data_IF_823241344036
#
_entry.id   IF_823241344036
#
_cell.length_a   1.000
_cell.length_b   1.000
_cell.length_c   1.000
_cell.angle_alpha   90.00
_cell.angle_beta   90.00
_cell.angle_gamma   90.00
#
_symmetry.space_group_name_H-M   'P 1'
#
loop_
_entity.id
_entity.type
_entity.pdbx_description
1 polymer ?
#
# COMPACT_ATOMS: atom_id res chain seq x y z
N UNK A 1 -28.27 -63.55 13.51
CA UNK A 1 -27.72 -62.28 13.29
C UNK A 1 -28.66 -60.92 12.69
N UNK A 2 -29.31 -60.18 13.38
CA UNK A 2 -29.54 -59.01 13.54
C UNK A 2 -28.98 -57.91 12.27
N UNK A 3 -28.68 -57.93 11.16
CA UNK A 3 -27.30 -56.34 10.47
C UNK A 3 -28.64 -55.59 10.50
N UNK A 4 -28.24 -54.52 11.34
CA UNK A 4 -28.79 -52.84 11.78
C UNK A 4 -28.40 -52.62 10.40
N UNK A 5 -29.11 -52.13 9.54
CA UNK A 5 -28.32 -50.88 8.49
C UNK A 5 -28.85 -49.92 8.87
N UNK A 6 -27.24 -48.93 9.38
CA UNK A 6 -27.75 -47.72 9.53
C UNK A 6 -27.23 -46.64 8.23
N UNK A 7 -28.78 -45.91 7.97
CA UNK A 7 -28.60 -45.14 6.79
C UNK A 7 -27.67 -43.74 7.03
N UNK A 8 -27.28 -43.69 6.29
CA UNK A 8 -26.16 -42.75 6.11
C UNK A 8 -26.55 -41.72 6.51
N UNK A 9 -25.86 -40.52 7.00
CA UNK A 9 -26.70 -38.92 7.35
C UNK A 9 -26.99 -37.59 6.85
N UNK A 10 -26.11 -38.39 5.65
CA UNK A 10 -26.52 -37.17 4.10
C UNK A 10 -26.62 -38.77 3.18
N UNK A 11 -28.15 -38.81 2.91
CA UNK A 11 -28.65 -39.48 1.67
C UNK A 11 -28.01 -38.63 0.08
N UNK A 12 -28.70 -39.41 -0.97
CA UNK A 12 -28.21 -38.56 -2.18
C UNK A 12 -28.80 -37.21 -2.35
N UNK A 13 -30.46 -37.15 -2.06
CA UNK A 13 -30.95 -36.06 -2.45
C UNK A 13 -29.87 -34.97 -1.72
N UNK A 14 -30.03 -35.29 0.17
CA UNK A 14 -29.10 -34.08 0.62
C UNK A 14 -27.83 -33.66 0.18
N UNK A 15 -27.15 -34.22 -0.38
CA UNK A 15 -25.74 -34.52 -1.30
C UNK A 15 -25.88 -33.59 -2.29
N UNK A 16 -27.06 -33.86 -3.10
CA UNK A 16 -27.28 -32.72 -4.74
C UNK A 16 -27.62 -31.60 -3.85
N UNK A 17 -28.18 -31.09 -3.42
CA UNK A 17 -29.06 -30.23 -2.86
C UNK A 17 -27.75 -29.16 -2.22
N UNK A 18 -26.89 -30.20 -1.51
CA UNK A 18 -25.95 -29.13 -1.03
C UNK A 18 -24.77 -29.10 -1.30
N UNK A 19 -24.31 -29.65 -2.95
CA UNK A 19 -24.12 -29.49 -4.44
C UNK A 19 -24.07 -28.23 -4.89
N UNK A 20 -25.56 -28.01 -4.97
CA UNK A 20 -26.06 -26.96 -5.30
C UNK A 20 -26.01 -25.74 -4.99
N UNK A 21 -26.27 -25.52 -3.30
CA UNK A 21 -25.81 -24.87 -2.26
C UNK A 21 -24.69 -24.05 -2.51
N UNK A 22 -24.01 -25.23 -2.35
CA UNK A 22 -22.53 -25.08 -2.13
C UNK A 22 -22.12 -24.27 -3.80
N UNK A 23 -22.74 -24.34 -5.12
CA UNK A 23 -21.98 -23.77 -6.46
C UNK A 23 -22.86 -22.28 -6.29
N UNK A 24 -24.06 -22.36 -5.30
CA UNK A 24 -24.70 -20.81 -5.36
C UNK A 24 -23.86 -20.15 -4.48
N UNK A 25 -23.29 -19.71 -3.09
CA UNK A 25 -22.34 -19.93 -2.50
C UNK A 25 -20.90 -19.28 -3.06
N UNK A 26 -20.39 -20.14 -4.11
CA UNK A 26 -19.07 -19.78 -4.41
C UNK A 26 -19.00 -19.12 -5.88
N UNK A 27 -20.51 -18.97 -6.16
CA UNK A 27 -20.28 -18.11 -7.67
C UNK A 27 -19.74 -16.67 -7.91
N UNK A 28 -20.56 -16.36 -6.76
CA UNK A 28 -20.42 -14.43 -6.70
C UNK A 28 -18.53 -14.16 -6.83
N UNK A 29 -18.16 -12.86 -7.42
CA UNK A 29 -17.02 -12.63 -7.14
C UNK A 29 -17.31 -11.98 -5.46
N UNK A 30 -16.24 -11.86 -5.36
CA UNK A 30 -14.98 -11.32 -3.97
C UNK A 30 -14.19 -10.63 -4.09
N UNK A 31 -14.06 -9.16 -3.72
CA UNK A 31 -12.84 -8.06 -4.36
C UNK A 31 -12.77 -7.51 -2.95
N UNK A 32 -11.68 -7.60 -2.32
CA UNK A 32 -11.06 -6.25 -1.13
C UNK A 32 -9.93 -5.29 -1.76
N UNK A 33 -10.02 -4.17 -1.85
CA UNK A 33 -9.15 -3.63 -1.87
C UNK A 33 -8.58 -2.97 -0.82
N UNK A 34 -7.17 -2.79 -0.90
CA UNK A 34 -6.44 -1.81 -0.10
C UNK A 34 -6.26 -0.60 -0.27
N UNK A 35 -6.87 0.00 -1.56
CA UNK A 35 -6.54 1.20 -2.18
C UNK A 35 -5.79 1.44 -3.38
N UNK A 36 -4.37 0.28 -3.70
CA UNK A 36 -3.91 -0.04 -4.35
C UNK A 36 -4.03 -0.94 -5.12
N UNK A 37 -3.87 -2.35 -4.18
CA UNK A 37 -4.24 -3.58 -5.17
C UNK A 37 -5.67 -4.10 -5.14
N UNK A 38 -6.05 -5.24 -5.67
CA UNK A 38 -7.50 -5.67 -5.40
C UNK A 38 -7.64 -7.07 -5.45
N UNK A 39 -7.95 -8.06 -4.36
CA UNK A 39 -7.69 -8.81 -3.70
C UNK A 39 -8.98 -10.16 -4.17
N UNK A 40 -9.29 -10.47 -4.96
CA UNK A 40 -10.24 -11.46 -5.25
C UNK A 40 -9.49 -12.70 -5.46
N UNK A 41 -10.48 -13.24 -3.92
CA UNK A 41 -11.05 -14.57 -3.73
C UNK A 41 -10.92 -15.22 -5.03
N UNK A 42 -10.08 -16.38 -4.78
CA UNK A 42 -10.12 -17.58 -5.87
C UNK A 42 -11.09 -18.33 -5.72
N UNK A 43 -11.70 -19.34 -6.58
CA UNK A 43 -12.40 -20.41 -6.33
C UNK A 43 -12.37 -21.24 -5.30
N UNK A 44 -10.59 -21.62 -5.20
CA UNK A 44 -9.85 -22.46 -3.94
C UNK A 44 -10.54 -21.96 -2.69
N UNK A 45 -9.88 -20.33 -2.19
CA UNK A 45 -10.87 -19.49 -1.16
C UNK A 45 -12.22 -19.88 -0.99
N UNK A 46 -12.72 -19.62 -1.95
CA UNK A 46 -14.12 -19.60 -1.63
C UNK A 46 -15.21 -21.23 -1.53
N UNK A 47 -14.25 -22.22 -2.21
CA UNK A 47 -14.46 -23.85 -1.73
C UNK A 47 -14.74 -24.06 0.12
N UNK A 48 -13.42 -23.30 0.36
CA UNK A 48 -13.15 -23.53 2.13
C UNK A 48 -14.29 -22.88 2.65
N UNK A 49 -14.63 -21.58 2.36
CA UNK A 49 -15.87 -21.09 3.03
C UNK A 49 -17.36 -21.79 2.84
N UNK A 50 -17.50 -23.09 2.54
CA UNK A 50 -18.63 -23.89 2.81
C UNK A 50 -18.72 -25.47 3.59
N UNK A 51 -19.31 -25.49 4.33
CA UNK A 51 -19.73 -26.44 5.09
C UNK A 51 -20.88 -27.31 4.61
N UNK A 52 -20.87 -28.52 4.51
CA UNK A 52 -21.58 -29.05 4.43
C UNK A 52 -22.61 -29.97 5.57
N UNK A 53 -23.86 -29.73 5.74
CA UNK A 53 -24.39 -30.08 6.87
C UNK A 53 -25.58 -31.39 6.79
N UNK A 54 -25.03 -32.14 7.49
CA UNK A 54 -26.40 -33.07 7.49
C UNK A 54 -27.88 -32.71 7.93
N UNK A 55 -27.84 -32.10 9.00
CA UNK A 55 -28.98 -31.61 9.91
C UNK A 55 -29.32 -29.90 9.05
N UNK A 56 -30.90 -29.39 9.74
CA UNK A 56 -31.05 -28.38 9.40
C UNK A 56 -31.84 -27.78 7.97
N UNK A 57 -32.02 -26.77 7.89
CA UNK A 57 -33.04 -26.48 6.65
C UNK A 57 -32.38 -26.47 5.26
N UNK A 58 -30.66 -26.01 6.01
CA UNK A 58 -29.68 -25.74 4.64
C UNK A 58 -28.52 -27.42 4.55
N UNK A 59 -28.46 -27.51 3.29
CA UNK A 59 -27.80 -28.87 3.23
C UNK A 59 -26.16 -27.97 2.76
N UNK A 60 -26.05 -26.76 2.29
CA UNK A 60 -24.82 -26.09 2.34
C UNK A 60 -24.84 -24.68 2.74
N UNK A 61 -23.86 -23.96 3.83
CA UNK A 61 -23.75 -23.12 4.79
C UNK A 61 -22.57 -22.76 4.78
N UNK A 62 -22.35 -21.20 4.52
CA UNK A 62 -21.20 -20.55 4.63
C UNK A 62 -20.41 -21.07 5.75
N UNK A 63 -18.92 -21.36 6.17
CA UNK A 63 -18.45 -21.14 7.12
C UNK A 63 -17.35 -19.67 7.41
N UNK A 64 -18.58 -19.29 8.25
CA UNK A 64 -18.03 -17.80 9.16
C UNK A 64 -16.69 -18.02 9.36
N UNK A 65 -15.86 -18.93 10.09
CA UNK A 65 -14.51 -19.18 10.99
C UNK A 65 -13.79 -19.05 9.49
N UNK A 66 -13.62 -19.63 8.65
CA UNK A 66 -13.22 -19.89 7.68
C UNK A 66 -13.20 -18.74 6.55
N UNK A 67 -14.17 -18.07 6.31
CA UNK A 67 -14.33 -16.81 5.79
C UNK A 67 -13.38 -15.88 6.72
N UNK A 68 -13.62 -15.77 7.90
CA UNK A 68 -13.03 -15.04 8.71
C UNK A 68 -11.68 -14.97 8.52
N UNK A 69 -11.27 -16.39 8.76
CA UNK A 69 -9.80 -16.52 8.73
C UNK A 69 -9.04 -16.21 7.55
N UNK A 70 -9.99 -16.39 6.29
CA UNK A 70 -9.21 -15.70 4.93
C UNK A 70 -9.49 -14.09 5.33
N UNK A 71 -10.16 -13.15 5.06
CA UNK A 71 -9.92 -11.53 5.19
C UNK A 71 -9.16 -11.51 6.24
N UNK A 72 -9.05 -12.07 7.62
CA UNK A 72 -8.16 -11.34 8.16
C UNK A 72 -6.34 -11.68 8.11
N UNK A 73 -6.19 -13.17 7.48
CA UNK A 73 -5.07 -13.30 6.57
C UNK A 73 -4.61 -12.33 5.82
N UNK A 74 -5.68 -11.57 4.75
CA UNK A 74 -5.52 -10.84 3.69
C UNK A 74 -4.86 -9.57 4.08
N UNK A 75 -6.08 -8.83 5.69
CA UNK A 75 -6.22 -7.72 6.21
C UNK A 75 -4.42 -8.12 7.20
N UNK A 76 -4.15 -9.07 7.19
CA UNK A 76 -2.99 -8.79 7.80
C UNK A 76 -1.61 -9.10 6.95
N UNK A 77 -1.75 -9.09 5.77
CA UNK A 77 -0.99 -9.31 5.02
C UNK A 77 -0.87 -7.86 4.21
N UNK A 78 -1.51 -7.16 4.43
CA UNK A 78 -1.69 -5.52 4.14
C UNK A 78 -1.33 -4.47 5.23
N UNK A 79 -1.19 -5.23 6.10
CA UNK A 79 -0.52 -3.95 7.61
C UNK A 79 0.89 -4.07 7.23
N UNK A 80 0.72 -2.98 8.09
CA UNK A 80 2.48 -1.95 8.18
C UNK A 80 2.65 -1.99 9.40
N UNK A 81 3.74 -2.81 9.65
CA UNK A 81 4.44 -2.52 11.32
C UNK A 81 5.20 -1.18 11.29
N UNK A 82 5.02 -0.24 11.93
CA UNK A 82 5.73 0.73 12.94
C UNK A 82 6.81 0.42 13.18
N UNK A 83 7.76 1.36 12.69
CA UNK A 83 9.50 1.28 13.01
C UNK A 83 9.52 2.75 13.97
N UNK A 84 10.49 2.34 14.77
CA UNK A 84 11.31 3.38 15.64
C UNK A 84 12.08 4.55 14.46
N UNK A 85 12.38 5.78 14.65
CA UNK A 85 12.74 6.45 14.14
C UNK A 85 13.99 6.79 15.18
N UNK A 86 15.32 7.79 14.94
CA UNK A 86 15.44 8.80 15.55
C UNK A 86 16.15 10.05 15.64
N UNK A 87 15.89 10.46 16.95
CA UNK A 87 16.03 11.94 16.69
C UNK A 87 16.97 13.06 17.63
N UNK A 88 17.65 13.69 16.92
CA UNK A 88 19.26 13.96 17.37
C UNK A 88 18.56 15.32 18.41
N UNK A 89 19.41 15.28 19.38
CA UNK A 89 18.63 16.45 20.94
C UNK A 89 20.05 17.14 21.29
N UNK A 90 19.73 18.16 21.20
CA UNK A 90 21.10 18.94 21.74
C UNK A 90 21.78 18.94 22.89
N UNK A 91 22.60 19.37 23.85
CA UNK A 91 22.92 19.42 25.17
C UNK A 91 22.02 19.75 26.32
N UNK A 92 20.78 20.50 25.77
CA UNK A 92 19.59 21.17 26.27
C UNK A 92 18.19 19.75 26.37
N UNK A 93 18.84 18.67 25.43
CA UNK A 93 17.10 18.14 25.39
C UNK A 93 16.66 18.60 24.65
N UNK A 94 16.63 19.50 23.59
CA UNK A 94 15.32 20.16 22.36
C UNK A 94 15.85 19.13 21.57
N UNK A 95 14.81 18.97 20.91
CA UNK A 95 15.03 17.98 20.00
C UNK A 95 15.19 18.84 18.38
N UNK A 96 16.91 18.56 17.67
CA UNK A 96 16.67 19.48 16.60
C UNK A 96 16.72 19.18 15.53
N UNK A 97 16.77 17.84 15.16
CA UNK A 97 16.23 17.15 13.87
C UNK A 97 15.80 15.51 13.98
N UNK A 98 15.15 15.10 12.37
CA UNK A 98 15.27 13.89 12.57
C UNK A 98 16.53 13.38 12.00
N UNK A 99 17.41 12.32 12.98
CA UNK A 99 18.47 11.57 12.34
C UNK A 99 18.19 10.18 11.32
N UNK A 100 17.06 9.74 11.78
CA UNK A 100 16.82 8.44 11.02
C UNK A 100 14.98 8.45 11.26
N UNK A 101 14.28 8.72 10.25
CA UNK A 101 12.80 9.02 10.07
C UNK A 101 12.65 7.38 10.63
N UNK A 102 11.15 7.33 11.34
CA UNK A 102 10.59 6.28 11.80
C UNK A 102 9.25 5.87 10.36
N UNK A 103 9.25 4.41 10.37
CA UNK A 103 7.83 4.59 9.86
C UNK A 103 6.80 4.44 10.14
N UNK A 104 5.75 4.78 9.76
CA UNK A 104 4.94 5.03 10.30
C UNK A 104 4.00 3.60 10.09
N UNK A 105 2.79 2.93 11.06
CA UNK A 105 2.67 1.72 10.46
C UNK A 105 0.98 2.00 10.07
N UNK A 106 0.62 0.91 9.83
CA UNK A 106 -0.74 0.73 8.93
C UNK A 106 -1.86 -0.74 9.74
N UNK A 107 -2.73 -0.46 10.54
CA UNK A 107 -3.28 -1.76 10.98
C UNK A 107 -5.06 -1.39 10.30
N UNK A 108 -5.34 -2.64 9.37
CA UNK A 108 -6.51 -2.54 9.22
C UNK A 108 -7.68 -2.79 10.17
N UNK A 109 -9.15 -1.68 10.21
CA UNK A 109 -9.93 -2.06 11.49
C UNK A 109 -11.17 -1.94 10.99
N UNK A 110 -11.35 -2.35 9.90
CA UNK A 110 -13.01 -2.06 9.70
C UNK A 110 -12.96 -3.89 8.96
N UNK A 111 -12.41 -5.38 9.61
CA UNK A 111 -12.29 -6.63 9.13
C UNK A 111 -13.71 -6.90 9.29
N UNK A 112 -14.22 -6.74 10.29
CA UNK A 112 -15.82 -7.65 11.01
C UNK A 112 -16.49 -7.15 9.91
N UNK A 113 -16.81 -5.62 9.26
CA UNK A 113 -17.61 -4.82 8.23
C UNK A 113 -17.41 -5.85 7.21
N UNK A 114 -16.60 -5.87 6.72
CA UNK A 114 -15.99 -6.66 5.51
C UNK A 114 -16.56 -8.10 5.50
N UNK A 115 -16.23 -8.69 6.76
CA UNK A 115 -16.49 -10.01 7.13
C UNK A 115 -17.99 -10.35 6.53
N UNK A 116 -18.67 -9.14 7.60
CA UNK A 116 -20.28 -9.33 7.49
C UNK A 116 -21.61 -8.99 5.80
N UNK A 117 -20.41 -8.03 5.06
CA UNK A 117 -20.56 -7.79 4.10
C UNK A 117 -20.52 -8.74 3.55
N UNK A 118 -19.88 -9.54 3.20
CA UNK A 118 -19.25 -10.70 2.20
C UNK A 118 -20.29 -11.82 2.49
N UNK A 119 -20.62 -12.02 4.07
CA UNK A 119 -21.33 -13.25 4.68
C UNK A 119 -22.81 -12.70 3.78
N UNK A 120 -23.29 -11.31 3.83
CA UNK A 120 -24.82 -10.90 3.38
C UNK A 120 -24.79 -10.92 2.06
N UNK A 121 -23.68 -10.58 1.19
CA UNK A 121 -23.36 -10.15 -0.43
C UNK A 121 -23.73 -12.02 -1.00
N UNK A 122 -22.83 -13.11 -0.56
CA UNK A 122 -23.15 -14.47 -0.72
C UNK A 122 -24.21 -15.25 0.03
N UNK A 123 -24.54 -15.10 1.01
CA UNK A 123 -26.09 -15.49 1.25
C UNK A 123 -27.47 -14.66 0.43
N UNK A 124 -27.22 -13.81 -0.64
CA UNK A 124 -28.30 -13.46 -1.34
C UNK A 124 -27.63 -13.77 -2.50
N UNK A 125 -26.76 -14.29 -3.28
CA UNK A 125 -26.42 -14.68 -4.25
C UNK A 125 -25.77 -13.41 -5.27
N UNK A 126 -25.27 -12.65 -4.12
CA UNK A 126 -24.56 -11.02 -4.91
C UNK A 126 -23.19 -11.42 -4.45
N UNK A 127 -22.57 -10.47 -5.60
CA UNK A 127 -21.20 -10.36 -5.31
C UNK A 127 -20.79 -9.19 -4.74
N UNK A 128 -19.74 -9.51 -4.02
CA UNK A 128 -18.78 -8.34 -2.73
C UNK A 128 -17.74 -7.39 -3.54
N UNK A 129 -18.12 -5.89 -3.46
CA UNK A 129 -17.00 -5.22 -3.58
C UNK A 129 -16.95 -4.36 -2.01
N UNK A 130 -15.82 -4.12 -1.76
CA UNK A 130 -15.20 -3.37 -0.61
C UNK A 130 -13.84 -3.04 -0.45
N UNK A 131 -13.58 -2.19 0.57
CA UNK A 131 -12.04 -1.50 1.06
C UNK A 131 -11.30 -2.05 2.41
N UNK A 132 -10.53 -2.12 2.65
CA UNK A 132 -9.90 -2.24 4.19
C UNK A 132 -9.90 -0.59 4.46
N UNK A 133 -10.48 -0.01 5.26
CA UNK A 133 -9.87 0.94 6.00
C UNK A 133 -9.07 0.67 6.72
N UNK A 134 -7.82 1.81 7.36
CA UNK A 134 -6.49 1.62 8.08
C UNK A 134 -7.05 2.85 9.23
N UNK A 135 -6.29 2.31 10.25
CA UNK A 135 -5.62 3.29 11.31
C UNK A 135 -4.05 3.14 11.53
N UNK A 136 -3.57 4.62 11.55
CA UNK A 136 -2.22 5.29 11.07
C UNK A 136 -1.33 4.69 13.05
N UNK A 137 -0.49 4.21 12.46
CA UNK A 137 0.04 4.04 14.21
C UNK A 137 1.81 4.48 13.56
N UNK A 138 1.40 5.74 14.62
CA UNK A 138 2.83 6.90 14.41
C UNK A 138 4.05 5.72 15.09
N UNK A 139 5.14 6.03 14.23
CA UNK A 139 6.52 6.14 15.30
C UNK A 139 6.82 6.60 16.20
N UNK A 140 7.35 5.51 17.33
CA UNK A 140 8.12 6.34 18.21
C UNK A 140 9.81 6.68 17.62
N UNK A 141 9.92 7.09 18.39
CA UNK A 141 11.49 8.53 18.15
C UNK A 141 12.57 7.54 19.01
N UNK A 142 13.45 7.19 18.93
CA UNK A 142 14.78 7.06 20.31
C UNK A 142 15.76 8.39 20.06
N UNK A 143 15.98 8.60 20.79
CA UNK A 143 17.02 9.83 21.24
C UNK A 143 18.31 9.63 20.99
N UNK A 144 18.78 10.66 20.53
CA UNK A 144 20.37 10.57 20.06
C UNK A 144 21.27 11.45 20.55
N UNK A 145 22.04 12.12 21.57
CA UNK A 145 22.64 13.32 21.36
C UNK A 145 23.52 13.72 20.63
N UNK A 146 23.22 14.72 20.03
CA UNK A 146 24.54 15.45 19.08
C UNK A 146 24.82 16.98 19.53
N UNK A 147 26.03 16.85 18.94
CA UNK A 147 26.73 18.50 19.29
C UNK A 147 26.17 19.81 18.65
N UNK A 148 25.92 20.77 20.21
CA UNK A 148 25.41 22.17 19.91
C UNK A 148 26.01 22.46 18.54
N UNK A 149 24.97 22.92 17.54
CA UNK A 149 24.94 23.64 16.68
C UNK A 149 24.99 22.83 15.28
N UNK A 150 24.73 21.57 15.37
CA UNK A 150 24.00 20.69 14.40
C UNK A 150 23.06 21.56 13.47
N UNK A 151 22.98 21.49 12.18
CA UNK A 151 22.19 22.36 11.70
C UNK A 151 20.66 21.74 11.14
N UNK A 152 19.94 22.72 11.10
CA UNK A 152 18.62 22.75 10.66
C UNK A 152 18.78 21.96 9.11
N UNK A 153 19.53 22.25 8.23
CA UNK A 153 19.18 22.13 7.12
C UNK A 153 19.59 20.42 6.65
N UNK A 154 18.31 20.18 5.82
CA UNK A 154 18.19 18.58 5.61
C UNK A 154 19.15 18.51 4.53
N UNK A 155 20.16 18.89 3.79
CA UNK A 155 21.16 18.91 3.15
C UNK A 155 21.90 20.25 2.88
N UNK A 156 23.03 20.11 3.17
CA UNK A 156 23.90 21.17 2.99
C UNK A 156 24.95 21.26 1.40
N UNK A 157 24.08 21.57 0.49
CA UNK A 157 24.49 21.70 -0.86
C UNK A 157 25.59 22.71 -1.19
N UNK A 158 26.67 22.53 -2.19
CA UNK A 158 27.52 23.55 -2.09
C UNK A 158 26.82 24.62 -2.58
N UNK A 159 27.35 25.70 -3.32
CA UNK A 159 27.25 27.43 -3.90
C UNK A 159 27.02 26.67 -5.67
N UNK A 160 25.73 26.61 -5.73
CA UNK A 160 24.91 26.45 -7.20
C UNK A 160 25.22 25.29 -7.34
N UNK A 161 25.41 24.13 -6.55
CA UNK A 161 24.88 22.69 -6.31
C UNK A 161 23.10 22.56 -6.67
N UNK A 162 22.65 21.72 -7.72
CA UNK A 162 21.16 21.13 -7.87
C UNK A 162 21.23 20.13 -7.06
N UNK A 163 20.16 20.20 -6.47
CA UNK A 163 19.71 18.77 -5.70
C UNK A 163 18.18 19.18 -5.94
N UNK A 164 17.16 17.97 -5.38
CA UNK A 164 15.99 17.60 -5.55
C UNK A 164 15.58 17.62 -4.07
N UNK A 165 15.18 17.73 -2.96
CA UNK A 165 13.79 17.88 -1.87
C UNK A 165 13.01 16.85 -1.83
N UNK A 166 12.87 15.99 -1.36
CA UNK A 166 11.59 15.16 -1.54
C UNK A 166 10.91 15.05 -0.14
N UNK A 167 10.22 15.65 0.53
CA UNK A 167 9.73 16.11 1.84
C UNK A 167 8.67 14.91 2.13
N UNK A 168 8.61 13.61 2.53
CA UNK A 168 7.65 12.46 2.68
C UNK A 168 5.91 13.36 4.00
N UNK A 169 6.95 14.15 5.24
CA UNK A 169 5.85 14.63 5.48
C UNK A 169 5.12 15.55 5.52
N UNK A 170 5.70 16.60 4.38
CA UNK A 170 4.59 17.14 3.84
C UNK A 170 3.81 17.00 2.24
N UNK A 171 4.87 15.72 2.20
CA UNK A 171 4.01 15.21 0.43
C UNK A 171 4.60 16.22 -0.59
N UNK A 172 5.69 16.40 -0.44
CA UNK A 172 6.27 18.09 -1.53
C UNK A 172 7.33 17.34 -2.35
N UNK A 173 7.89 18.09 -3.47
CA UNK A 173 9.16 17.87 -4.00
C UNK A 173 9.46 19.68 -4.53
N UNK A 174 11.04 19.83 -3.91
CA UNK A 174 11.24 21.06 -4.24
C UNK A 174 13.02 21.03 -5.16
N UNK A 175 12.88 21.57 -6.12
CA UNK A 175 13.98 21.77 -6.93
C UNK A 175 14.91 22.96 -6.43
N UNK A 176 16.46 22.65 -5.95
CA UNK A 176 17.35 23.57 -5.33
C UNK A 176 18.48 24.11 -6.12
N UNK A 177 19.25 25.19 -6.33
CA UNK A 177 20.30 25.41 -6.90
C UNK A 177 21.04 26.17 -5.62
N UNK A 178 22.09 25.40 -4.81
CA UNK A 178 22.50 25.67 -3.40
C UNK A 178 21.72 25.33 -2.38
N UNK A 179 21.35 26.88 -1.94
CA UNK A 179 20.22 26.93 -0.76
C UNK A 179 18.87 27.57 -1.05
N UNK A 180 18.83 27.98 -2.31
CA UNK A 180 17.93 28.65 -2.94
C UNK A 180 16.86 27.82 -4.09
N UNK A 181 15.88 28.07 -3.76
CA UNK A 181 14.46 27.26 -4.21
C UNK A 181 14.60 27.63 -5.48
N UNK A 182 14.57 26.28 -6.31
CA UNK A 182 14.25 27.25 -8.29
C UNK A 182 13.03 26.93 -8.60
N UNK A 183 12.18 25.56 -8.01
CA UNK A 183 10.78 25.08 -8.60
C UNK A 183 10.44 24.33 -7.35
N UNK A 184 9.18 24.79 -7.40
CA UNK A 184 8.39 23.59 -5.92
C UNK A 184 7.97 24.89 -4.90
N UNK A 185 7.38 24.47 -3.00
CA UNK A 185 7.19 23.39 -2.93
C UNK A 185 6.01 22.50 -4.23
N UNK A 186 6.16 21.68 -4.61
CA UNK A 186 5.31 20.92 -5.72
C UNK A 186 4.90 19.50 -5.33
N UNK A 187 2.97 19.86 -4.84
CA UNK A 187 2.21 18.53 -4.12
C UNK A 187 2.73 17.54 -5.06
N UNK A 188 2.82 16.03 -4.08
CA UNK A 188 3.30 15.02 -4.79
C UNK A 188 2.67 13.51 -3.50
N UNK A 189 2.19 12.75 -4.42
CA UNK A 189 1.87 10.97 -3.89
C UNK A 189 2.87 10.21 -3.66
N UNK A 190 3.57 10.01 -2.51
CA UNK A 190 4.89 9.31 -2.54
C UNK A 190 3.93 7.83 -2.60
N UNK A 191 4.82 6.53 -2.38
CA UNK A 191 4.46 4.95 -1.95
C UNK A 191 3.93 5.06 -0.69
N UNK A 192 2.87 3.71 -1.37
CA UNK A 192 2.11 3.65 0.04
C UNK A 192 2.51 2.82 0.86
N UNK A 193 1.81 2.44 2.38
CA UNK A 193 2.32 2.42 3.17
C UNK A 193 3.09 0.66 2.67
N UNK A 194 2.54 -0.51 2.27
CA UNK A 194 3.49 -1.15 2.08
C UNK A 194 4.14 -0.90 0.59
N UNK A 195 4.75 -0.19 0.20
CA UNK A 195 6.04 -0.07 -0.75
C UNK A 195 6.41 1.63 -0.49
N UNK A 196 6.94 1.77 0.33
CA UNK A 196 7.22 3.30 0.95
C UNK A 196 8.22 3.61 -0.14
N UNK A 197 7.95 5.06 -0.34
CA UNK A 197 9.10 5.36 -0.79
C UNK A 197 10.51 5.19 0.08
N UNK A 198 11.80 5.16 -1.09
CA UNK A 198 12.94 4.88 0.30
C UNK A 198 13.18 6.37 0.40
N UNK A 199 13.76 6.67 1.84
CA UNK A 199 14.63 7.39 2.16
C UNK A 199 16.16 7.77 1.97
N UNK A 200 17.06 8.52 2.21
CA UNK A 200 18.23 8.74 2.18
C UNK A 200 18.65 9.63 0.92
N UNK A 201 20.27 9.52 0.78
CA UNK A 201 20.49 10.48 -0.14
C UNK A 201 20.87 9.46 -1.63
N UNK A 202 20.20 10.01 -2.34
CA UNK A 202 20.44 9.14 -4.18
C UNK A 202 21.18 10.45 -4.95
N UNK A 203 20.95 9.96 -6.18
CA UNK A 203 21.37 10.64 -7.56
C UNK A 203 20.65 10.13 -8.68
N UNK A 204 20.17 11.59 -9.42
CA UNK A 204 19.54 10.85 -10.43
C UNK A 204 20.36 10.41 -11.78
N UNK A 205 20.40 9.14 -12.03
CA UNK A 205 20.98 8.04 -13.06
C UNK A 205 20.09 7.68 -13.74
N UNK A 206 18.77 7.90 -14.42
CA UNK A 206 18.66 7.18 -15.80
C UNK A 206 17.15 8.45 -15.90
N UNK A 207 16.54 8.89 -16.83
CA UNK A 207 15.80 9.87 -17.80
C UNK A 207 15.16 9.37 -18.66
N UNK A 208 13.43 9.08 -18.47
CA UNK A 208 12.86 8.75 -20.02
C UNK A 208 11.45 10.21 -20.33
N UNK A 209 11.40 10.62 -21.34
CA UNK A 209 10.36 10.86 -21.63
C UNK A 209 8.76 10.49 -20.94
N UNK A 210 9.27 9.21 -21.74
CA UNK A 210 8.00 8.53 -21.63
C UNK A 210 8.06 7.12 -21.17
N UNK A 211 7.57 6.51 -20.21
CA UNK A 211 8.22 4.67 -20.41
C UNK A 211 6.45 4.09 -19.66
N UNK A 212 6.73 2.78 -20.09
CA UNK A 212 5.65 1.71 -19.54
C UNK A 212 6.65 1.57 -18.35
N UNK A 213 5.77 1.56 -17.00
CA UNK A 213 6.19 0.93 -15.55
C UNK A 213 5.61 -0.20 -15.69
N UNK A 214 6.63 -1.36 -14.93
CA UNK A 214 5.94 -2.63 -14.77
C UNK A 214 6.42 -2.90 -13.54
N UNK A 215 6.08 -3.71 -12.50
CA UNK A 215 6.29 -4.18 -11.62
C UNK A 215 5.76 -5.57 -10.76
N UNK A 216 5.31 -5.90 -9.65
CA UNK A 216 4.71 -6.78 -8.91
C UNK A 216 3.90 -5.90 -7.45
N UNK A 217 2.84 -6.41 -7.73
CA UNK A 217 1.78 -5.94 -6.39
C UNK A 217 2.32 -6.55 -5.10
N UNK A 218 1.75 -6.44 -4.07
CA UNK A 218 2.00 -6.89 -2.76
C UNK A 218 1.58 -8.14 -2.68
N UNK A 219 0.23 -8.75 -3.51
CA UNK A 219 -0.33 -10.01 -3.63
C UNK A 219 0.48 -11.06 -4.74
N UNK A 220 1.82 -10.61 -4.93
CA UNK A 220 2.33 -11.20 -6.31
C UNK A 220 1.98 -11.18 -7.37
N UNK A 221 1.24 -10.18 -7.58
CA UNK A 221 0.62 -9.92 -9.30
C UNK A 221 1.53 -8.89 -9.96
N UNK A 222 1.17 -8.78 -11.02
CA UNK A 222 1.85 -8.07 -11.91
C UNK A 222 1.11 -6.71 -11.90
N UNK A 223 1.94 -5.35 -11.94
CA UNK A 223 1.16 -4.20 -12.37
C UNK A 223 1.94 -3.92 -13.65
N UNK A 224 0.89 -3.49 -14.68
CA UNK A 224 1.68 -2.61 -16.04
C UNK A 224 1.09 -1.45 -16.25
N UNK A 225 1.98 -0.17 -15.98
CA UNK A 225 1.30 1.19 -16.99
C UNK A 225 2.01 1.86 -17.76
N UNK A 226 1.29 2.00 -18.80
CA UNK A 226 1.84 2.09 -20.31
C UNK A 226 1.78 3.70 -19.93
N UNK A 227 2.94 4.48 -21.00
CA UNK A 227 2.83 5.92 -21.34
C UNK A 227 3.09 6.62 -20.14
N UNK A 228 3.91 6.20 -19.07
CA UNK A 228 4.14 7.25 -18.00
C UNK A 228 5.10 8.26 -18.36
N UNK A 229 4.56 9.90 -18.08
CA UNK A 229 5.55 10.55 -18.70
C UNK A 229 6.39 11.43 -17.64
N UNK A 230 7.49 11.43 -18.37
CA UNK A 230 9.42 12.33 -17.71
C UNK A 230 9.42 11.63 -15.97
N UNK A 231 9.65 10.77 -16.66
CA UNK A 231 10.42 9.93 -15.79
C UNK A 231 11.68 9.99 -15.50
N UNK A 232 11.92 10.17 -13.78
CA UNK A 232 13.35 10.86 -13.38
C UNK A 232 13.64 9.91 -12.06
N UNK A 233 14.30 8.66 -12.69
CA UNK A 233 14.86 7.76 -11.88
C UNK A 233 15.93 8.28 -11.15
N UNK A 234 15.87 7.91 -9.32
CA UNK A 234 16.86 8.15 -8.75
C UNK A 234 17.77 6.66 -7.54
N UNK A 235 16.49 6.24 -7.49
CA UNK A 235 16.97 5.20 -6.76
C UNK A 235 17.01 3.72 -7.52
N UNK A 236 17.28 2.48 -7.81
CA UNK A 236 17.06 1.43 -8.26
C UNK A 236 15.79 1.80 -9.17
N UNK A 237 15.03 0.92 -9.08
CA UNK A 237 13.52 1.43 -9.34
C UNK A 237 12.23 3.01 -9.45
N UNK A 238 12.78 3.54 -8.39
CA UNK A 238 12.20 4.57 -7.87
C UNK A 238 12.53 6.31 -8.44
N UNK A 239 11.15 6.49 -9.21
CA UNK A 239 11.64 7.45 -9.78
C UNK A 239 10.67 9.20 -9.20
N UNK A 240 11.07 9.79 -9.99
CA UNK A 240 9.80 11.02 -10.11
C UNK A 240 9.20 10.82 -11.18
N UNK A 241 7.74 10.68 -11.48
CA UNK A 241 7.31 11.06 -12.40
C UNK A 241 5.22 11.78 -12.90
N UNK A 242 5.30 12.08 -14.04
CA UNK A 242 3.95 12.67 -13.64
C UNK A 242 3.09 11.19 -13.93
N UNK A 243 1.58 11.81 -13.11
CA UNK A 243 0.83 10.97 -12.80
C UNK A 243 -0.31 10.94 -13.51
N UNK A 244 -0.90 11.08 -14.65
CA UNK A 244 -1.77 12.14 -15.34
C UNK A 244 -3.59 11.64 -14.54
N UNK A 245 -2.83 9.96 -14.43
CA UNK A 245 -4.36 8.93 -13.54
C UNK A 245 -4.59 9.99 -12.15
N UNK A 246 -4.58 10.87 -11.87
CA UNK A 246 -4.05 11.40 -10.25
C UNK A 246 -4.99 12.71 -10.24
N UNK A 247 -6.25 12.89 -9.65
CA UNK A 247 -6.83 14.42 -9.70
C UNK A 247 -5.99 14.94 -8.42
N UNK A 248 -5.66 14.68 -7.51
CA UNK A 248 -5.27 15.43 -6.23
C UNK A 248 -3.59 14.77 -5.85
N UNK A 249 -2.85 15.75 -5.70
CA UNK A 249 -1.52 15.26 -4.90
C UNK A 249 -1.51 16.69 -3.69
N UNK A 250 -0.06 15.75 -2.84
CA UNK A 250 -0.21 16.61 -1.30
C UNK A 250 -0.55 16.03 -0.30
N UNK A 251 -0.54 14.33 -0.37
CA UNK A 251 -1.24 13.61 0.84
C UNK A 251 -0.51 12.13 0.41
N UNK A 252 -0.64 11.24 1.36
CA UNK A 252 -0.09 9.94 1.64
C UNK A 252 -1.01 9.03 2.50
N UNK A 253 -0.53 8.23 2.15
CA UNK A 253 -1.62 6.69 2.55
C UNK A 253 -1.75 5.63 1.29
N UNK A 254 -2.80 5.07 2.09
CA UNK A 254 -3.20 3.92 0.88
C UNK A 254 -3.93 4.45 -0.20
N UNK A 255 -3.75 3.69 -1.15
CA UNK A 255 -3.82 4.25 -3.02
C UNK A 255 -2.51 5.13 -2.88
N UNK A 256 -1.44 5.22 -2.65
CA UNK A 256 -0.02 5.70 -2.78
C UNK A 256 -0.19 5.15 -4.08
N UNK A 257 1.47 5.62 -4.73
CA UNK A 257 2.48 4.11 -5.24
C UNK A 257 2.72 3.11 -4.90
N UNK A 258 3.47 2.36 -5.97
CA UNK A 258 4.42 1.28 -5.47
C UNK A 258 5.75 2.16 -5.34
N UNK A 259 5.97 2.91 -4.76
CA UNK A 259 6.90 3.73 -4.25
C UNK A 259 7.82 4.71 -4.58
N UNK A 260 6.92 4.70 -6.22
CA UNK A 260 8.02 6.22 -6.83
C UNK A 260 6.78 7.46 -6.62
N UNK A 261 7.67 8.39 -7.16
CA UNK A 261 7.16 9.82 -6.74
C UNK A 261 6.14 10.27 -7.38
N UNK A 262 4.70 10.24 -7.19
CA UNK A 262 3.49 10.49 -8.40
C UNK A 262 3.46 12.06 -8.48
N UNK A 263 3.52 13.08 -9.63
CA UNK A 263 4.08 14.38 -9.58
C UNK A 263 2.80 15.19 -10.81
N UNK A 264 2.37 16.12 -10.48
CA UNK A 264 1.69 16.48 -11.36
C UNK A 264 2.52 16.44 -12.72
N UNK A 265 1.92 16.51 -13.55
CA UNK A 265 2.76 16.04 -15.26
C UNK A 265 3.86 17.10 -15.43
N UNK A 266 3.26 18.45 -15.42
CA UNK A 266 4.05 19.59 -15.50
C UNK A 266 5.31 19.55 -14.29
N UNK A 267 4.57 19.61 -13.27
CA UNK A 267 5.82 19.99 -12.07
C UNK A 267 6.78 18.65 -12.56
N UNK A 268 6.73 17.35 -12.71
CA UNK A 268 7.53 16.36 -13.50
C UNK A 268 8.37 16.49 -14.74
N UNK A 269 7.43 17.16 -15.76
CA UNK A 269 8.19 17.72 -17.01
C UNK A 269 9.33 18.64 -16.78
N UNK A 270 8.92 19.80 -15.61
CA UNK A 270 10.31 20.60 -15.17
C UNK A 270 11.13 20.24 -14.60
N UNK A 271 10.99 19.02 -13.88
CA UNK A 271 12.11 18.06 -13.14
C UNK A 271 13.00 17.49 -14.38
N UNK A 272 12.32 16.82 -14.88
CA UNK A 272 12.98 15.70 -16.26
C UNK A 272 13.85 16.41 -16.88
N UNK A 273 13.46 18.18 -17.29
CA UNK A 273 13.88 18.98 -18.20
C UNK A 273 15.18 19.76 -16.93
N UNK A 274 15.01 19.71 -16.17
CA UNK A 274 15.89 20.79 -15.33
C UNK A 274 17.07 20.01 -14.45
N UNK A 275 16.78 18.64 -14.38
CA UNK A 275 17.53 17.42 -13.42
C UNK A 275 18.64 16.53 -14.48
N UNK A 276 20.22 17.14 -14.22
CA UNK A 276 21.21 16.41 -14.79
C UNK A 276 21.25 14.50 -14.42
N UNK A 277 21.35 14.22 -14.99
CA UNK A 277 22.69 12.59 -14.54
C UNK A 277 23.54 13.04 -13.04
N UNK A 278 23.55 12.72 -12.19
CA UNK A 278 23.61 13.28 -10.88
C UNK A 278 23.82 14.19 -10.01
N UNK A 279 22.42 14.34 -10.31
CA UNK A 279 21.83 15.21 -9.50
C UNK A 279 21.61 14.86 -8.31
N UNK A 280 21.96 15.43 -7.08
CA UNK A 280 21.44 14.52 -5.67
C UNK A 280 20.13 15.02 -5.56
N UNK A 281 19.59 14.01 -4.77
CA UNK A 281 18.07 14.12 -4.51
C UNK A 281 18.35 13.31 -2.91
N UNK A 282 17.60 14.32 -2.31
CA UNK A 282 17.31 13.96 -0.85
C UNK A 282 15.79 13.55 -0.72
N UNK A 283 15.87 12.34 -0.03
CA UNK A 283 14.13 11.93 0.24
C UNK A 283 14.30 11.53 2.25
N UNK A 284 13.29 12.08 2.74
CA UNK A 284 12.99 12.36 3.92
C UNK A 284 11.83 12.35 4.66
N UNK A 285 11.70 12.19 5.57
CA UNK A 285 10.40 12.89 6.61
C UNK A 285 10.55 14.29 7.30
#
# INVERSE_FOLDING_TARGET
IKVEVQEPKINTQRAEEALTQAQSLIAPNVTITDGIDDFTASKADKMKWVKVSAEGDRAAVLDSDALSAWVNDLAKSTNVESEKGIQGVNSRGDVVGVLKAGTVGYRANNTQSVISGIEDALNNGKSYSGDFDYDKIQPEYDRQDIPDGYGDDVYQASAGEKWIDIDLSKNTVSAYEGRTIVHGPTPMVPGAPNTPTVTGKFHVYLQYASQTMEGENADGTNYRTEGVPWVTYFYAGYALHGAPWRSSFGWSGYGGSHGCVNMPVDGAHWIYDWADNGTVVISHY
#
